data_IF_165545837042
#
_entry.id   IF_165545837042
#
_cell.length_a   1.000
_cell.length_b   1.000
_cell.length_c   1.000
_cell.angle_alpha   90.00
_cell.angle_beta   90.00
_cell.angle_gamma   90.00
#
_symmetry.space_group_name_H-M   'P 1'
#
loop_
_entity.id
_entity.type
_entity.pdbx_description
1 polymer ?
#
# COMPACT_ATOMS: atom_id res chain seq x y z
N UNK A 1 6.38 28.94 11.68
CA UNK A 1 7.09 28.33 10.53
C UNK A 1 7.81 29.21 9.66
N UNK A 2 9.28 29.28 8.98
CA UNK A 2 9.68 29.95 8.12
C UNK A 2 9.25 29.75 6.88
N UNK A 3 9.29 31.00 5.88
CA UNK A 3 9.07 31.08 4.61
C UNK A 3 10.05 30.41 3.63
N UNK A 4 9.51 29.25 3.37
CA UNK A 4 10.63 28.43 2.54
C UNK A 4 9.62 27.47 1.21
N UNK A 5 10.01 27.60 -0.08
CA UNK A 5 9.13 27.18 -0.91
C UNK A 5 9.16 25.62 -0.90
N UNK A 6 10.50 25.02 -0.49
CA UNK A 6 10.03 23.57 -0.13
C UNK A 6 10.31 22.77 0.80
N UNK A 7 10.76 23.40 1.68
CA UNK A 7 10.65 22.98 2.83
C UNK A 7 9.86 23.64 4.28
N UNK A 8 9.50 22.94 5.47
CA UNK A 8 8.72 22.85 6.38
C UNK A 8 9.85 23.09 7.52
N UNK A 9 10.41 24.25 7.72
CA UNK A 9 11.03 24.98 8.80
C UNK A 9 10.21 25.76 9.61
N UNK A 10 10.34 24.88 11.17
CA UNK A 10 10.11 25.78 12.77
C UNK A 10 10.83 26.92 12.42
N UNK A 11 9.70 28.42 12.81
CA UNK A 11 10.07 29.43 12.94
C UNK A 11 11.62 29.90 14.33
N UNK A 12 10.24 28.97 15.36
CA UNK A 12 11.37 28.90 16.86
C UNK A 12 11.63 27.49 17.36
N UNK A 13 12.78 26.79 17.77
CA UNK A 13 13.13 25.79 18.06
C UNK A 13 13.57 25.86 19.68
N UNK A 14 12.86 25.16 20.62
CA UNK A 14 13.09 25.05 21.89
C UNK A 14 13.50 24.01 22.08
N UNK A 15 14.93 23.48 22.53
CA UNK A 15 15.06 21.76 22.64
C UNK A 15 14.97 21.59 24.07
N UNK A 16 14.19 20.41 24.30
CA UNK A 16 13.95 19.73 25.65
C UNK A 16 15.00 18.73 26.10
N UNK A 17 15.41 18.00 24.85
CA UNK A 17 16.55 16.78 25.29
C UNK A 17 17.76 16.65 24.23
N UNK A 18 18.62 16.35 24.53
CA UNK A 18 20.04 16.58 23.83
C UNK A 18 20.70 15.34 23.50
N UNK A 19 21.81 14.68 22.86
CA UNK A 19 22.46 13.53 22.91
C UNK A 19 23.17 13.31 21.48
N UNK A 20 24.33 13.07 21.43
CA UNK A 20 25.26 12.89 20.65
C UNK A 20 25.11 11.30 20.60
N UNK A 21 25.09 10.57 19.30
CA UNK A 21 24.81 9.34 18.76
C UNK A 21 26.24 9.02 18.30
N UNK A 22 26.97 7.65 18.48
CA UNK A 22 27.38 7.24 18.18
C UNK A 22 27.48 6.02 17.07
N UNK A 23 28.38 5.34 16.49
CA UNK A 23 28.12 4.31 15.69
C UNK A 23 27.25 2.84 15.97
N UNK A 24 26.21 3.04 15.41
CA UNK A 24 25.57 1.50 16.06
C UNK A 24 23.82 2.29 17.10
N UNK A 25 23.83 3.12 16.96
CA UNK A 25 22.95 3.72 17.86
C UNK A 25 21.66 4.00 17.37
N UNK A 26 20.48 4.26 18.06
CA UNK A 26 19.40 4.22 17.31
C UNK A 26 18.46 5.47 18.13
N UNK A 27 17.60 6.06 17.37
CA UNK A 27 16.84 7.34 17.77
C UNK A 27 15.64 6.76 17.53
N UNK A 28 15.01 6.33 17.96
CA UNK A 28 13.15 6.57 17.45
C UNK A 28 12.48 7.77 17.79
N UNK A 29 11.92 8.70 17.12
CA UNK A 29 11.41 10.14 17.03
C UNK A 29 9.41 9.30 16.52
N UNK A 30 8.68 9.66 17.38
CA UNK A 30 7.11 9.52 17.21
C UNK A 30 6.79 10.63 16.49
N UNK A 31 5.76 10.71 15.45
CA UNK A 31 5.26 11.69 14.78
C UNK A 31 4.98 12.65 15.36
N UNK A 32 5.42 14.24 14.89
CA UNK A 32 5.46 15.39 15.29
C UNK A 32 6.26 15.69 16.31
N UNK A 33 7.57 15.29 17.07
CA UNK A 33 8.15 15.45 17.54
C UNK A 33 9.33 16.06 16.78
N UNK A 34 9.53 17.75 17.45
CA UNK A 34 10.29 18.44 16.20
C UNK A 34 11.95 17.74 17.12
N UNK A 35 12.65 17.63 15.86
CA UNK A 35 14.11 17.24 15.83
C UNK A 35 15.28 18.34 14.74
N UNK A 36 16.40 18.26 15.39
CA UNK A 36 17.31 19.09 14.94
C UNK A 36 18.96 18.06 14.86
N UNK A 37 18.86 17.38 14.17
CA UNK A 37 20.53 16.80 13.74
C UNK A 37 21.80 17.77 13.36
N UNK A 38 22.98 17.85 13.88
CA UNK A 38 23.72 18.63 13.46
C UNK A 38 25.17 18.07 13.15
N UNK A 39 25.96 17.30 12.76
CA UNK A 39 26.72 16.73 12.12
C UNK A 39 27.75 17.28 13.08
N UNK A 40 28.47 16.20 14.38
CA UNK A 40 30.33 16.68 15.02
C UNK A 40 31.31 16.48 13.95
N UNK A 41 31.20 15.69 12.94
CA UNK A 41 32.57 14.81 12.28
C UNK A 41 31.85 14.49 10.50
N UNK A 42 32.72 13.92 9.93
CA UNK A 42 31.93 13.58 8.85
C UNK A 42 30.69 12.16 9.13
N UNK A 43 29.97 12.16 9.38
CA UNK A 43 28.72 11.06 9.92
C UNK A 43 27.64 10.62 8.35
N UNK A 44 26.88 9.84 8.48
CA UNK A 44 25.80 9.16 7.50
C UNK A 44 24.89 8.48 9.01
N UNK A 45 23.60 8.97 8.13
CA UNK A 45 22.68 8.71 9.20
C UNK A 45 21.36 7.93 8.03
N UNK A 46 20.94 7.04 8.41
CA UNK A 46 20.00 6.07 8.30
C UNK A 46 18.44 6.27 8.83
N UNK A 47 17.74 6.98 8.01
CA UNK A 47 16.56 7.47 8.29
C UNK A 47 15.23 6.21 7.94
N UNK A 48 14.89 5.57 8.92
CA UNK A 48 13.87 4.56 8.57
C UNK A 48 12.19 5.41 8.97
N UNK A 49 11.80 5.78 7.76
CA UNK A 49 10.86 6.05 7.71
C UNK A 49 9.65 5.12 7.62
N UNK A 50 8.77 5.51 8.71
CA UNK A 50 7.33 4.91 8.82
C UNK A 50 6.15 5.51 8.12
N UNK A 51 5.00 5.12 7.32
CA UNK A 51 4.27 6.09 6.63
C UNK A 51 2.92 5.86 7.09
N UNK A 52 1.73 6.68 7.58
CA UNK A 52 0.44 6.41 7.56
C UNK A 52 0.13 7.64 7.15
N UNK A 53 -0.75 7.59 5.94
CA UNK A 53 -1.97 8.00 5.16
C UNK A 53 -2.57 9.16 6.27
N UNK A 54 -2.86 10.48 5.80
CA UNK A 54 -3.65 11.24 6.52
C UNK A 54 -5.28 11.25 6.27
N UNK A 55 -6.04 11.48 6.67
CA UNK A 55 -7.19 11.86 6.11
C UNK A 55 -8.03 12.47 5.36
N UNK A 56 -7.38 13.42 4.64
CA UNK A 56 -7.28 14.37 3.43
C UNK A 56 -6.98 13.01 2.29
N UNK A 57 -5.74 12.49 2.48
CA UNK A 57 -5.77 11.65 1.23
C UNK A 57 -6.44 9.80 1.35
N UNK A 58 -6.51 9.42 2.38
CA UNK A 58 -8.03 8.62 2.49
C UNK A 58 -9.09 8.97 1.85
N UNK A 59 -9.30 9.94 2.27
CA UNK A 59 -10.93 10.89 1.42
C UNK A 59 -10.67 10.83 0.19
N UNK A 60 -9.44 11.72 -0.01
CA UNK A 60 -9.81 12.02 -1.62
C UNK A 60 -9.43 10.50 -2.72
N UNK A 61 -8.37 9.80 -2.31
CA UNK A 61 -8.04 8.64 -3.13
C UNK A 61 -9.39 7.55 -2.88
N UNK A 62 -9.98 7.19 -1.78
CA UNK A 62 -10.92 6.07 -1.72
C UNK A 62 -12.12 6.75 -2.62
N UNK A 63 -12.19 7.60 -3.03
CA UNK A 63 -13.88 8.19 -3.58
C UNK A 63 -13.38 8.85 -4.99
N UNK A 64 -12.08 8.85 -5.27
CA UNK A 64 -11.52 8.83 -6.72
C UNK A 64 -11.45 7.06 -7.00
N UNK A 65 -10.91 6.50 -6.55
CA UNK A 65 -11.30 4.56 -6.18
C UNK A 65 -12.42 4.68 -6.86
N UNK A 66 -13.80 4.82 -5.84
CA UNK A 66 -15.07 4.68 -6.11
C UNK A 66 -15.30 4.83 -7.25
N UNK A 67 -14.88 6.48 -8.02
CA UNK A 67 -15.64 6.85 -8.70
C UNK A 67 -15.50 6.18 -9.89
N UNK A 68 -14.38 5.18 -10.22
CA UNK A 68 -14.34 4.35 -11.37
C UNK A 68 -15.30 3.23 -11.83
N UNK A 69 -15.93 2.66 -10.80
CA UNK A 69 -16.81 1.66 -10.41
C UNK A 69 -18.41 2.22 -10.55
N UNK A 70 -18.69 3.65 -10.58
CA UNK A 70 -20.15 4.46 -10.31
C UNK A 70 -20.60 4.37 -11.74
N UNK A 71 -21.70 4.04 -12.08
CA UNK A 71 -22.21 4.21 -13.45
C UNK A 71 -22.95 5.76 -13.32
N UNK A 72 -22.65 6.55 -14.82
CA UNK A 72 -23.16 7.60 -14.65
C UNK A 72 -24.69 8.00 -14.63
N UNK A 73 -26.04 7.65 -14.65
CA UNK A 73 -27.26 6.91 -14.66
C UNK A 73 -27.80 7.30 -12.89
N UNK A 74 -26.72 6.65 -11.75
CA UNK A 74 -27.05 7.06 -10.72
C UNK A 74 -26.73 8.38 -9.99
N UNK A 75 -28.01 9.09 -9.51
CA UNK A 75 -27.88 10.54 -9.22
C UNK A 75 -28.49 10.57 -8.15
N UNK A 76 -28.65 11.73 -7.77
CA UNK A 76 -29.14 12.51 -6.70
C UNK A 76 -30.79 12.19 -7.16
N UNK A 77 -31.62 11.93 -6.37
CA UNK A 77 -32.95 11.97 -6.62
C UNK A 77 -33.66 12.33 -5.46
N UNK A 78 -34.62 13.44 -5.84
CA UNK A 78 -35.40 14.01 -4.55
C UNK A 78 -36.90 13.95 -5.30
N UNK A 79 -37.39 12.43 -5.33
CA UNK A 79 -38.55 12.11 -5.83
C UNK A 79 -39.96 12.50 -4.72
N UNK A 80 -39.19 12.00 -3.71
CA UNK A 80 -39.74 12.50 -2.27
C UNK A 80 -40.23 13.80 -2.12
N UNK A 81 -39.46 15.03 -2.56
CA UNK A 81 -39.28 16.36 -1.71
C UNK A 81 -40.54 16.66 -1.68
N UNK A 82 -41.07 17.76 -0.45
CA UNK A 82 -42.14 18.38 -0.12
C UNK A 82 -41.68 19.94 -0.12
N UNK A 83 -43.01 20.09 -0.91
CA UNK A 83 -42.81 21.88 -1.39
C UNK A 83 -42.61 22.72 0.30
N UNK A 84 -41.38 24.00 -0.54
CA UNK A 84 -40.75 24.96 0.78
C UNK A 84 -41.66 25.82 0.54
N UNK A 85 -41.78 27.01 1.78
CA UNK A 85 -41.65 28.04 2.10
C UNK A 85 -40.56 28.80 1.58
N UNK A 86 -39.26 28.84 1.53
CA UNK A 86 -38.23 29.56 0.60
C UNK A 86 -37.45 28.04 -0.22
N UNK A 87 -38.13 28.54 -1.16
CA UNK A 87 -36.79 28.39 -2.87
C UNK A 87 -35.43 28.52 -2.64
N UNK A 88 -34.65 29.02 -1.98
CA UNK A 88 -33.01 29.54 -2.12
C UNK A 88 -32.58 29.07 -0.86
N UNK A 89 -33.36 27.94 0.17
CA UNK A 89 -33.09 27.08 1.72
C UNK A 89 -32.88 25.86 0.96
N UNK A 90 -31.66 25.78 1.22
CA UNK A 90 -31.24 24.02 1.28
C UNK A 90 -31.77 23.14 2.33
N UNK A 91 -32.57 22.75 1.97
CA UNK A 91 -33.80 21.88 2.89
C UNK A 91 -32.72 20.94 3.95
N UNK A 92 -33.29 20.33 4.98
CA UNK A 92 -32.43 19.37 5.54
C UNK A 92 -32.30 18.13 5.33
N UNK A 93 -33.77 17.44 4.42
CA UNK A 93 -33.94 15.78 4.01
C UNK A 93 -32.93 15.89 2.67
N UNK A 94 -32.45 17.40 2.15
CA UNK A 94 -31.73 16.95 0.72
C UNK A 94 -30.64 16.81 1.60
N UNK A 95 -29.80 17.18 2.46
CA UNK A 95 -28.56 16.90 3.14
C UNK A 95 -28.47 15.61 3.78
N UNK A 96 -29.79 15.09 3.73
CA UNK A 96 -29.91 13.85 4.73
C UNK A 96 -29.99 12.68 3.49
N UNK A 97 -30.48 12.96 2.38
CA UNK A 97 -30.39 12.20 0.95
C UNK A 97 -28.79 12.30 0.51
N UNK A 98 -28.23 13.61 0.72
CA UNK A 98 -26.74 13.84 0.09
C UNK A 98 -25.99 12.62 1.34
N UNK A 99 -26.36 12.56 2.24
CA UNK A 99 -25.70 11.66 3.43
C UNK A 99 -25.77 10.32 3.21
N UNK A 100 -26.91 9.97 2.49
CA UNK A 100 -26.77 8.54 2.77
C UNK A 100 -26.72 8.01 1.49
N UNK A 101 -26.75 8.90 0.40
CA UNK A 101 -25.78 8.66 -0.90
C UNK A 101 -24.30 8.03 -0.50
N UNK A 102 -23.45 9.08 0.60
CA UNK A 102 -22.31 8.93 0.29
C UNK A 102 -21.92 7.66 1.49
N UNK A 103 -22.67 7.36 2.50
CA UNK A 103 -22.70 6.14 3.08
C UNK A 103 -23.01 4.81 2.55
N UNK A 104 -24.01 4.94 1.43
CA UNK A 104 -24.04 4.05 0.91
C UNK A 104 -23.00 3.12 0.02
N UNK A 105 -22.36 4.14 -0.86
CA UNK A 105 -20.82 3.76 -1.31
C UNK A 105 -19.90 3.39 -0.58
N UNK A 106 -19.67 4.24 0.58
CA UNK A 106 -18.15 4.21 1.34
C UNK A 106 -18.39 3.29 2.29
N UNK A 107 -19.54 2.80 2.22
CA UNK A 107 -19.27 1.45 3.33
C UNK A 107 -19.09 0.16 2.78
N UNK A 108 -18.69 -0.11 1.70
CA UNK A 108 -18.65 -1.23 0.74
C UNK A 108 -17.27 -1.40 1.56
N UNK A 109 -17.22 -2.74 2.99
CA UNK A 109 -15.72 -3.18 3.05
C UNK A 109 -14.91 -3.72 2.19
N UNK A 110 -15.90 -4.57 1.16
CA UNK A 110 -14.82 -5.52 0.23
C UNK A 110 -13.94 -3.83 -0.63
N UNK A 111 -14.45 -3.25 -1.27
CA UNK A 111 -13.50 -2.07 -2.10
C UNK A 111 -12.61 -1.45 -0.92
N UNK A 112 -13.11 -0.79 0.20
CA UNK A 112 -12.36 -0.69 1.22
C UNK A 112 -11.10 -0.99 1.06
N UNK A 113 -11.51 -2.24 1.78
CA UNK A 113 -10.21 -3.54 1.80
C UNK A 113 -9.62 -3.41 0.79
N UNK A 114 -10.19 -3.71 -1.00
CA UNK A 114 -9.44 -3.29 -1.35
C UNK A 114 -7.96 -2.15 -2.06
N UNK A 115 -8.73 -1.25 -1.89
CA UNK A 115 -8.51 -0.12 -2.43
C UNK A 115 -7.38 0.48 -0.83
N UNK A 116 -7.56 0.17 0.14
CA UNK A 116 -6.27 -0.13 1.11
C UNK A 116 -5.62 -0.59 1.05
N UNK A 117 -5.44 -1.92 0.80
CA UNK A 117 -4.34 -2.83 0.04
C UNK A 117 -3.60 -2.79 -0.99
N UNK A 118 -3.87 -2.03 -1.48
CA UNK A 118 -3.39 -1.32 -3.12
C UNK A 118 -2.31 -0.17 -2.84
N UNK A 119 -3.48 0.89 -1.77
CA UNK A 119 -2.97 2.16 -1.83
C UNK A 119 -1.47 2.26 -0.55
N UNK A 120 -1.60 1.47 0.25
CA UNK A 120 -0.80 1.26 1.27
C UNK A 120 0.40 0.57 0.53
N UNK A 121 0.60 -0.66 -0.76
CA UNK A 121 1.24 -1.69 -1.12
C UNK A 121 1.96 -0.40 -2.56
N UNK A 122 1.33 0.48 -2.61
CA UNK A 122 1.72 0.97 -3.71
C UNK A 122 3.33 1.75 -3.62
N UNK A 123 4.34 1.50 -4.65
CA UNK A 123 5.72 1.95 -4.07
C UNK A 123 5.79 3.33 -4.35
N UNK A 124 7.22 3.59 -3.39
CA UNK A 124 7.08 5.44 -3.01
C UNK A 124 8.33 5.35 -4.60
N UNK A 125 8.76 4.65 -5.41
CA UNK A 125 9.64 4.84 -6.43
C UNK A 125 8.82 3.78 -7.71
N UNK A 126 7.59 4.04 -8.29
CA UNK A 126 7.19 2.94 -9.41
C UNK A 126 8.19 2.61 -9.97
N UNK A 127 9.44 3.53 -10.66
CA UNK A 127 10.04 2.94 -11.56
C UNK A 127 11.30 2.25 -11.38
N UNK A 128 11.50 1.74 -10.16
CA UNK A 128 11.90 0.94 -9.91
C UNK A 128 11.50 -0.56 -9.49
N UNK A 129 10.01 -1.13 -9.92
CA UNK A 129 9.26 -1.91 -9.90
C UNK A 129 9.33 -2.45 -11.55
N UNK A 130 10.77 -3.20 -11.87
CA UNK A 130 10.78 -3.59 -13.30
C UNK A 130 10.70 -4.97 -13.08
N UNK A 131 9.83 -5.49 -13.58
CA UNK A 131 9.98 -7.05 -13.69
C UNK A 131 10.47 -7.98 -14.85
N UNK A 132 10.62 -8.87 -15.16
CA UNK A 132 11.30 -9.42 -16.90
C UNK A 132 9.95 -10.55 -17.52
N UNK A 133 10.21 -10.70 -18.25
CA UNK A 133 9.18 -10.98 -19.16
C UNK A 133 9.88 -12.94 -19.22
N UNK A 134 9.20 -13.69 -18.39
CA UNK A 134 9.33 -15.05 -18.17
C UNK A 134 8.31 -16.16 -18.52
N UNK A 135 8.12 -16.96 -18.80
CA UNK A 135 7.25 -17.86 -19.29
C UNK A 135 7.36 -18.98 -18.08
N UNK A 136 6.37 -20.05 -17.28
CA UNK A 136 6.73 -20.90 -16.52
C UNK A 136 7.54 -21.81 -16.22
N UNK A 137 8.13 -22.33 -17.77
CA UNK A 137 9.39 -23.04 -17.75
C UNK A 137 10.52 -22.73 -17.61
N UNK A 138 10.72 -21.57 -18.13
CA UNK A 138 11.70 -20.94 -17.92
C UNK A 138 12.17 -20.17 -16.63
N UNK A 139 11.09 -20.46 -16.22
CA UNK A 139 10.91 -19.68 -14.31
C UNK A 139 11.44 -20.96 -13.28
N UNK A 140 10.29 -21.72 -13.87
CA UNK A 140 11.26 -23.50 -13.11
C UNK A 140 12.17 -23.83 -13.31
N UNK A 141 12.59 -23.66 -14.38
CA UNK A 141 13.87 -24.07 -14.87
C UNK A 141 15.17 -23.26 -14.24
N UNK A 142 15.21 -21.57 -13.75
CA UNK A 142 15.86 -21.08 -12.98
C UNK A 142 16.12 -21.59 -11.47
N UNK A 143 14.55 -21.79 -10.70
CA UNK A 143 15.25 -22.26 -9.69
C UNK A 143 15.65 -23.55 -9.48
N UNK A 144 15.45 -24.31 -10.28
CA UNK A 144 16.26 -25.83 -10.49
C UNK A 144 17.45 -26.14 -10.82
N UNK A 145 18.06 -24.68 -11.63
CA UNK A 145 19.62 -24.58 -11.86
C UNK A 145 20.30 -23.65 -10.27
N UNK A 146 19.69 -23.63 -9.38
CA UNK A 146 20.00 -22.48 -7.99
C UNK A 146 19.32 -21.37 -8.19
N UNK A 147 19.19 -20.50 -8.75
CA UNK A 147 18.61 -19.28 -8.56
C UNK A 147 17.43 -18.89 -7.60
N UNK A 148 17.65 -18.09 -6.63
CA UNK A 148 16.79 -17.77 -5.21
C UNK A 148 16.08 -16.47 -5.96
N UNK A 149 15.19 -16.54 -5.51
CA UNK A 149 14.06 -15.21 -5.71
C UNK A 149 14.42 -14.24 -4.25
N UNK A 150 14.83 -13.44 -4.51
CA UNK A 150 14.57 -12.24 -3.40
C UNK A 150 13.24 -11.23 -3.82
N UNK A 151 12.71 -10.55 -2.47
CA UNK A 151 11.91 -9.47 -3.08
C UNK A 151 12.25 -8.15 -2.82
N UNK A 152 12.01 -7.80 -4.50
CA UNK A 152 12.44 -6.16 -4.64
C UNK A 152 12.55 -5.36 -3.77
N UNK A 153 13.56 -4.55 -3.33
CA UNK A 153 13.40 -3.33 -1.64
C UNK A 153 12.23 -2.37 -2.09
N UNK A 154 12.07 -2.31 -3.31
CA UNK A 154 11.18 -1.20 -3.42
C UNK A 154 9.61 -1.51 -3.71
N UNK A 155 9.68 -2.77 -4.05
CA UNK A 155 8.68 -3.40 -3.35
C UNK A 155 7.74 -4.05 -2.26
N UNK A 156 6.40 -3.83 -2.07
CA UNK A 156 5.36 -3.63 -0.98
C UNK A 156 4.75 -4.63 -1.21
N UNK A 157 3.87 -5.04 -0.25
CA UNK A 157 3.56 -6.93 0.12
C UNK A 157 2.60 -6.96 1.13
N UNK A 158 1.05 -7.02 1.03
CA UNK A 158 0.62 -7.68 2.04
C UNK A 158 -0.94 -8.45 1.67
N UNK A 159 -0.72 -9.12 2.54
CA UNK A 159 -2.28 -9.65 2.13
C UNK A 159 -3.48 -9.64 3.58
N UNK A 160 -5.00 -9.90 3.11
CA UNK A 160 -5.58 -10.09 3.65
C UNK A 160 -6.60 -11.15 3.57
N UNK A 161 -7.23 -12.23 4.15
CA UNK A 161 -8.60 -13.13 4.39
C UNK A 161 -9.70 -11.93 3.76
N UNK A 162 -10.52 -12.68 3.04
CA UNK A 162 -11.91 -11.76 2.37
C UNK A 162 -12.53 -13.31 2.07
N UNK A 163 -14.14 -13.14 3.36
CA UNK A 163 -14.58 -14.63 2.86
C UNK A 163 -13.82 -15.65 3.24
N UNK A 164 -14.11 -16.62 2.45
CA UNK A 164 -12.79 -18.10 2.37
C UNK A 164 -11.70 -18.05 1.25
N UNK A 165 -11.59 -16.67 0.61
CA UNK A 165 -10.59 -16.61 0.05
C UNK A 165 -9.29 -15.59 0.67
N UNK A 166 -8.57 -15.30 -0.30
CA UNK A 166 -6.97 -14.30 0.56
C UNK A 166 -7.12 -13.85 -0.91
N UNK A 167 -6.24 -12.53 -0.01
CA UNK A 167 -6.47 -11.45 -1.12
C UNK A 167 -4.70 -11.37 -0.88
N UNK A 168 -3.60 -10.95 -1.99
CA UNK A 168 -2.73 -10.68 -2.17
C UNK A 168 -2.48 -9.15 -2.54
N UNK A 169 -2.09 -7.78 -1.81
CA UNK A 169 -1.31 -6.49 -2.66
C UNK A 169 0.11 -6.52 -2.71
N UNK A 170 -0.02 -6.45 -3.59
CA UNK A 170 1.69 -6.66 -4.31
C UNK A 170 1.70 -4.97 -5.53
N UNK A 171 2.83 -3.83 -4.82
CA UNK A 171 3.35 -2.96 -5.08
C UNK A 171 2.32 -2.45 -6.15
N UNK A 172 1.26 -2.42 -5.09
CA UNK A 172 -0.58 -1.41 -5.79
C UNK A 172 -1.41 -2.34 -6.59
N UNK A 173 -1.24 -3.82 -7.08
CA UNK A 173 -2.30 -4.65 -7.45
C UNK A 173 -2.54 -5.25 -6.51
N UNK A 174 -4.10 -6.09 -7.17
CA UNK A 174 -4.31 -6.89 -5.81
C UNK A 174 -5.07 -8.27 -6.83
N UNK A 175 -4.39 -9.01 -6.26
CA UNK A 175 -5.00 -10.93 -6.62
C UNK A 175 -6.01 -11.51 -5.93
N UNK A 176 -6.78 -12.26 -6.38
CA UNK A 176 -7.65 -12.87 -5.28
C UNK A 176 -7.08 -14.47 -5.74
N UNK A 177 -6.61 -15.09 -4.37
CA UNK A 177 -6.37 -16.57 -3.89
C UNK A 177 -7.29 -17.23 -3.51
N UNK A 178 -6.98 -18.60 -3.95
CA UNK A 178 -7.51 -19.68 -2.69
C UNK A 178 -6.96 -19.91 -1.63
N UNK A 179 -7.98 -20.04 -0.21
CA UNK A 179 -7.15 -19.78 1.23
C UNK A 179 -6.40 -21.68 1.03
N UNK A 180 -5.58 -22.37 0.41
CA UNK A 180 -4.84 -22.78 0.58
C UNK A 180 -3.44 -22.47 0.14
N UNK A 181 -3.31 -20.93 -0.61
CA UNK A 181 -1.79 -20.15 -0.61
C UNK A 181 -1.13 -19.50 0.69
N UNK A 182 -2.28 -19.97 1.71
CA UNK A 182 -2.05 -18.80 2.89
C UNK A 182 -0.62 -19.17 3.57
N UNK A 183 -0.18 -19.84 3.48
CA UNK A 183 1.60 -20.23 4.08
C UNK A 183 2.56 -20.06 2.83
N UNK A 184 1.83 -19.97 1.67
CA UNK A 184 3.02 -19.35 0.43
C UNK A 184 2.63 -17.60 0.92
N UNK A 185 1.62 -16.99 0.92
CA UNK A 185 1.44 -15.66 1.39
C UNK A 185 2.32 -15.23 2.68
N UNK A 186 2.70 -15.86 3.61
CA UNK A 186 3.18 -15.77 4.62
C UNK A 186 4.70 -15.57 4.08
N UNK A 187 5.12 -16.86 3.53
CA UNK A 187 6.38 -17.20 3.09
C UNK A 187 7.07 -15.61 1.86
N UNK A 188 6.56 -15.33 1.12
CA UNK A 188 6.43 -14.75 0.14
C UNK A 188 6.70 -13.22 0.90
N UNK A 189 5.42 -13.04 1.92
CA UNK A 189 5.99 -11.49 2.24
C UNK A 189 6.74 -11.48 3.16
N UNK A 190 7.45 -12.42 4.12
CA UNK A 190 8.34 -12.44 4.69
C UNK A 190 9.96 -13.04 5.17
N UNK A 191 10.17 -13.73 3.72
CA UNK A 191 11.30 -14.58 3.71
C UNK A 191 12.15 -13.29 2.97
N UNK A 192 13.68 -13.34 3.60
CA UNK A 192 14.56 -12.65 3.03
C UNK A 192 14.78 -13.35 1.74
N UNK A 193 14.49 -14.35 1.49
CA UNK A 193 15.20 -15.43 0.58
C UNK A 193 14.44 -16.50 -0.34
N UNK A 194 13.77 -16.62 -1.04
CA UNK A 194 12.98 -17.96 -1.57
C UNK A 194 13.72 -19.15 -2.53
N UNK A 195 14.09 -20.11 -2.04
CA UNK A 195 14.56 -21.07 -2.86
C UNK A 195 14.32 -22.21 -2.97
N UNK A 196 14.32 -23.08 -4.15
CA UNK A 196 13.33 -24.40 -4.77
C UNK A 196 12.70 -25.35 -3.40
N UNK A 197 13.58 -25.64 -2.86
CA UNK A 197 13.02 -26.54 -1.60
C UNK A 197 12.11 -25.69 -0.76
N UNK A 198 12.22 -23.92 -0.30
CA UNK A 198 11.05 -23.85 0.52
C UNK A 198 9.72 -23.62 -0.53
N UNK A 199 9.84 -23.32 -1.71
CA UNK A 199 8.77 -23.57 -2.58
C UNK A 199 8.05 -24.33 -3.25
N UNK A 200 8.91 -25.76 -3.15
CA UNK A 200 8.44 -27.04 -3.85
C UNK A 200 7.20 -27.51 -3.59
N UNK A 201 6.53 -27.12 -2.40
CA UNK A 201 5.24 -27.43 -2.26
C UNK A 201 3.88 -26.75 -3.41
N UNK A 202 4.25 -25.43 -3.53
CA UNK A 202 3.68 -24.88 -3.76
C UNK A 202 4.08 -24.48 -5.80
N UNK A 203 5.31 -25.00 -5.76
CA UNK A 203 5.80 -25.07 -7.28
C UNK A 203 4.87 -26.14 -7.64
N UNK A 204 4.41 -26.81 -7.21
CA UNK A 204 3.70 -28.28 -7.79
C UNK A 204 1.98 -28.03 -7.73
N UNK A 205 1.39 -27.02 -7.62
CA UNK A 205 0.31 -25.64 -7.30
C UNK A 205 0.50 -25.23 -8.61
N UNK A 206 -0.66 -25.43 -9.33
CA UNK A 206 -0.77 -24.35 -10.57
C UNK A 206 -1.02 -22.86 -10.29
N UNK A 207 -1.91 -22.38 -9.26
CA UNK A 207 -2.06 -21.59 -8.60
C UNK A 207 -1.15 -20.77 -7.69
N UNK A 208 0.03 -21.26 -7.22
CA UNK A 208 0.71 -21.12 -6.45
C UNK A 208 2.00 -20.69 -7.36
N UNK A 209 2.52 -21.81 -8.34
CA UNK A 209 2.97 -21.12 -9.67
C UNK A 209 2.88 -19.93 -10.41
N UNK A 210 2.07 -19.88 -10.69
CA UNK A 210 0.97 -18.68 -11.63
C UNK A 210 1.35 -17.45 -10.73
N UNK A 211 1.15 -17.33 -9.49
CA UNK A 211 1.17 -16.56 -8.42
C UNK A 211 3.07 -16.38 -8.33
N UNK A 212 4.07 -17.35 -8.19
CA UNK A 212 5.23 -16.87 -8.18
C UNK A 212 5.75 -16.04 -9.38
N UNK A 213 5.23 -16.43 -10.51
CA UNK A 213 5.70 -16.09 -11.96
C UNK A 213 4.99 -14.64 -11.92
N UNK A 214 3.89 -14.48 -12.17
CA UNK A 214 3.44 -12.69 -11.90
C UNK A 214 4.14 -11.98 -11.02
N UNK A 215 4.46 -12.12 -9.93
CA UNK A 215 5.00 -11.65 -9.09
C UNK A 215 6.40 -11.03 -9.75
N UNK A 216 6.99 -11.90 -10.44
CA UNK A 216 8.69 -12.02 -11.22
C UNK A 216 8.48 -10.94 -12.19
N UNK A 217 7.31 -11.37 -12.68
CA UNK A 217 6.75 -10.45 -14.39
C UNK A 217 6.69 -9.64 -13.82
N UNK A 218 5.94 -9.21 -12.69
CA UNK A 218 5.52 -7.24 -11.99
C UNK A 218 6.68 -6.97 -11.71
N UNK A 219 7.86 -7.77 -11.14
CA UNK A 219 8.98 -7.22 -10.13
C UNK A 219 8.72 -6.85 -8.57
N UNK A 220 8.03 -7.63 -8.61
CA UNK A 220 7.90 -7.95 -7.04
C UNK A 220 8.83 -8.73 -6.26
N UNK A 221 8.93 -9.48 -7.06
CA UNK A 221 10.29 -10.52 -7.05
C UNK A 221 11.40 -10.05 -7.96
N UNK A 222 12.10 -10.57 -7.62
CA UNK A 222 13.52 -11.08 -8.66
C UNK A 222 14.60 -11.59 -8.42
N UNK A 223 15.17 -12.65 -9.44
CA UNK A 223 16.38 -13.31 -9.06
C UNK A 223 17.36 -12.58 -8.18
N UNK A 224 18.10 -13.24 -7.20
CA UNK A 224 19.09 -12.33 -7.13
C UNK A 224 20.14 -12.71 -7.84
N UNK A 225 20.52 -11.38 -8.00
CA UNK A 225 22.32 -11.11 -8.89
C UNK A 225 22.94 -11.78 -7.77
N UNK A 226 24.14 -12.13 -9.15
CA UNK A 226 25.27 -12.83 -8.56
C UNK A 226 26.50 -12.16 -7.92
#
# INVERSE_FOLDING_TARGET
MLQHADLKILAEFVKTEEWVLEPGDMLYLPPLLAHCGTAEDDCMTYSVGFRAPSAAEVLTHFTDFLGQFLPDEERYSDADAQPTSDPTQIQRDALDRLKALLTEHMSDERLLMTWFGQFMTEPKYPELIAGIEIDEEGFLGSLENGAILIRNPSARMAWSEVGDDLVLFASGQSRLLSASLRELLKLVCAADALHIENLSAWLADDEGRNLLVELVKQGSLEFADE
#
